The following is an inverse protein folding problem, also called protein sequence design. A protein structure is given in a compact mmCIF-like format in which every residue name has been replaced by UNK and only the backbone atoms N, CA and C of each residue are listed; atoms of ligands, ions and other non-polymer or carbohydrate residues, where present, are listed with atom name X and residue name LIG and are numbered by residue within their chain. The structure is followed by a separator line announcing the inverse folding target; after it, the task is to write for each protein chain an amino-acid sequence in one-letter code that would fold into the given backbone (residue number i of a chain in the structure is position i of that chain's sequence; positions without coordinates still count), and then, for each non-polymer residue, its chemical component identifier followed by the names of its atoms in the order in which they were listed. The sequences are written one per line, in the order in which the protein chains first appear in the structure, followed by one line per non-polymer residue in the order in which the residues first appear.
data_IF_209192216735
#
_entry.id   IF_209192216735
#
_cell.length_a   1.000
_cell.length_b   1.000
_cell.length_c   1.000
_cell.angle_alpha   90.00
_cell.angle_beta   90.00
_cell.angle_gamma   90.00
#
_symmetry.space_group_name_H-M   'P 1'
#
loop_
_entity.id
_entity.type
_entity.pdbx_description
1 polymer ?
#
# COMPACT_ATOMS: atom_id res chain seq x y z
N UNK A 1 10.05 -13.37 -5.02
CA UNK A 1 10.21 -12.89 -4.17
C UNK A 1 11.83 -11.72 -4.02
N UNK A 2 11.51 -10.60 -4.28
CA UNK A 2 12.37 -9.01 -4.36
C UNK A 2 12.16 -8.72 -2.91
N UNK A 3 13.28 -7.96 -2.60
CA UNK A 3 14.23 -7.37 -1.43
C UNK A 3 13.86 -5.95 -1.53
N UNK A 4 13.36 -5.03 -0.53
CA UNK A 4 13.80 -3.84 -0.39
C UNK A 4 14.86 -3.52 0.75
N UNK A 5 14.29 -4.28 1.84
CA UNK A 5 15.58 -4.33 2.76
C UNK A 5 15.53 -5.72 3.49
N UNK A 6 16.40 -5.95 4.52
CA UNK A 6 16.33 -7.83 5.49
C UNK A 6 15.11 -7.72 5.66
N UNK A 7 14.36 -6.50 6.02
CA UNK A 7 12.61 -7.08 7.16
C UNK A 7 11.30 -6.30 5.79
N UNK A 8 11.68 -5.92 4.68
CA UNK A 8 10.88 -5.67 3.33
C UNK A 8 10.78 -6.28 2.32
N UNK A 9 10.38 -6.64 2.09
CA UNK A 9 10.46 -8.38 0.52
C UNK A 9 8.78 -7.94 0.28
N UNK A 10 8.80 -8.25 -1.22
CA UNK A 10 7.42 -8.41 -2.24
C UNK A 10 7.47 -8.98 -3.33
N UNK A 11 6.29 -9.88 -4.12
CA UNK A 11 5.94 -10.39 -4.73
C UNK A 11 5.41 -9.18 -5.80
N UNK A 12 6.44 -9.36 -7.10
CA UNK A 12 6.06 -8.23 -8.38
C UNK A 12 4.81 -8.50 -8.78
N UNK A 13 3.76 -7.28 -9.11
CA UNK A 13 2.43 -7.24 -10.04
C UNK A 13 2.62 -8.00 -11.23
N UNK A 14 1.85 -8.72 -11.47
CA UNK A 14 1.55 -9.52 -12.71
C UNK A 14 0.35 -8.84 -13.64
N UNK A 15 0.90 -9.13 -14.86
CA UNK A 15 -0.55 -8.79 -15.72
C UNK A 15 -1.73 -9.84 -16.04
N UNK A 16 -1.43 -11.22 -16.02
CA UNK A 16 -2.34 -12.67 -16.48
C UNK A 16 -2.15 -13.52 -14.84
N UNK A 17 -3.29 -12.97 -14.15
CA UNK A 17 -4.07 -12.36 -14.02
C UNK A 17 -3.93 -11.00 -13.18
N UNK A 18 -4.27 -9.80 -13.60
CA UNK A 18 -4.11 -8.35 -12.87
C UNK A 18 -3.61 -8.30 -11.70
N UNK A 19 -2.75 -8.74 -11.09
CA UNK A 19 -2.80 -8.55 -9.60
C UNK A 19 -1.29 -7.61 -8.76
N UNK A 20 -1.34 -6.86 -7.98
CA UNK A 20 -0.87 -5.86 -7.97
C UNK A 20 0.41 -6.54 -6.93
N UNK A 21 1.69 -5.29 -7.09
CA UNK A 21 2.22 -6.23 -5.84
C UNK A 21 2.25 -6.10 -3.96
N UNK A 22 2.48 -7.34 -3.69
CA UNK A 22 2.03 -7.50 -2.41
C UNK A 22 3.74 -7.60 -1.91
N UNK A 23 3.27 -6.70 -0.22
CA UNK A 23 4.29 -6.49 0.37
C UNK A 23 4.42 -7.15 1.79
N UNK A 24 5.49 -7.96 2.02
CA UNK A 24 5.50 -8.54 3.55
C UNK A 24 6.59 -7.60 4.43
N UNK A 25 6.22 -7.09 5.23
CA UNK A 25 7.32 -6.41 6.58
C UNK A 25 7.26 -7.24 7.12
N UNK A 26 8.50 -7.61 7.93
CA UNK A 26 8.62 -8.70 9.21
C UNK A 26 8.49 -7.87 10.51
N UNK A 27 7.74 -8.21 11.25
CA UNK A 27 7.73 -7.44 12.47
C UNK A 27 8.52 -8.50 13.63
N UNK A 28 8.79 -8.22 14.53
CA UNK A 28 9.13 -9.41 15.68
C UNK A 28 7.88 -10.81 16.07
N UNK A 29 6.80 -10.54 16.10
CA UNK A 29 5.81 -11.04 16.40
C UNK A 29 4.93 -11.16 15.11
N UNK A 30 4.63 -10.48 14.35
CA UNK A 30 3.40 -10.63 12.91
C UNK A 30 4.47 -10.10 11.67
N UNK A 31 3.41 -10.55 10.77
CA UNK A 31 3.99 -10.41 9.32
C UNK A 31 2.63 -9.03 9.05
N UNK A 32 3.62 -8.20 8.55
CA UNK A 32 2.16 -6.59 7.77
C UNK A 32 2.45 -7.34 6.32
N UNK A 33 1.60 -7.32 5.71
CA UNK A 33 0.97 -7.85 4.37
C UNK A 33 0.46 -6.39 3.86
N UNK A 34 1.22 -5.69 3.01
CA UNK A 34 0.22 -4.68 2.32
C UNK A 34 0.16 -5.22 1.00
N UNK A 35 -1.31 -5.25 0.71
CA UNK A 35 -2.12 -5.78 -0.44
C UNK A 35 -1.82 -7.13 -0.51
N UNK A 36 -3.42 -7.71 -1.45
CA UNK A 36 -3.02 -9.48 -0.97
C UNK A 36 -3.18 -9.38 -2.61
N UNK A 37 -3.09 -9.21 -3.21
CA UNK A 37 -2.92 -9.30 -4.85
C UNK A 37 -4.19 -10.36 -5.37
N UNK A 38 -3.97 -10.79 -6.49
CA UNK A 38 -5.44 -11.51 -7.11
C UNK A 38 -5.04 -12.25 -7.91
N UNK A 39 -3.88 -12.97 -8.15
CA UNK A 39 -2.91 -14.43 -8.21
C UNK A 39 -2.64 -15.94 -7.07
N UNK A 40 -2.15 -16.44 -8.07
CA UNK A 40 -2.22 -18.02 -7.01
C UNK A 40 -1.15 -18.02 -5.86
N UNK A 41 0.02 -17.40 -6.88
CA UNK A 41 1.14 -17.13 -6.41
C UNK A 41 1.59 -16.59 -5.23
N UNK A 42 0.74 -15.43 -5.15
CA UNK A 42 0.27 -13.96 -4.27
C UNK A 42 -0.14 -14.80 -3.22
N UNK A 43 -1.06 -15.69 -3.24
CA UNK A 43 -1.98 -16.50 -2.41
C UNK A 43 -1.15 -17.63 -1.59
N UNK A 44 -0.47 -18.51 -2.21
CA UNK A 44 0.49 -19.14 -2.14
C UNK A 44 2.04 -18.69 -0.93
N UNK A 45 2.62 -17.54 -1.32
CA UNK A 45 3.08 -16.92 -0.38
C UNK A 45 2.52 -16.14 1.08
N UNK A 46 1.54 -15.69 0.66
CA UNK A 46 0.51 -15.47 1.69
C UNK A 46 0.63 -16.02 3.12
N UNK A 47 0.33 -17.92 2.40
CA UNK A 47 -0.29 -18.68 3.77
C UNK A 47 1.07 -19.39 3.82
N UNK A 48 1.99 -19.32 3.20
CA UNK A 48 3.17 -20.11 3.60
C UNK A 48 3.97 -19.02 5.19
N UNK A 49 3.19 -17.83 5.42
CA UNK A 49 4.19 -17.05 6.44
C UNK A 49 3.76 -17.68 7.43
N UNK A 50 4.92 -17.88 8.89
CA UNK A 50 4.78 -19.04 9.72
C UNK A 50 4.20 -17.72 10.40
N UNK A 51 4.53 -16.75 11.08
CA UNK A 51 3.86 -15.49 11.74
C UNK A 51 2.45 -15.38 11.72
N UNK A 52 1.41 -14.84 12.25
CA UNK A 52 0.29 -14.38 12.23
C UNK A 52 0.17 -13.06 11.26
N UNK A 53 -0.33 -12.74 10.33
CA UNK A 53 -0.47 -11.81 9.32
C UNK A 53 -1.96 -10.58 9.97
N UNK A 54 -0.89 -9.42 10.24
CA UNK A 54 -1.80 -8.05 10.02
C UNK A 54 -1.88 -7.80 8.80
N UNK A 55 -2.92 -7.61 7.70
CA UNK A 55 -3.20 -7.14 6.60
C UNK A 55 -3.40 -5.78 6.59
N UNK A 56 -3.03 -5.02 5.44
CA UNK A 56 -3.57 -3.52 5.30
C UNK A 56 -3.96 -3.72 3.82
N UNK A 57 -5.20 -3.44 3.44
CA UNK A 57 -5.52 -2.97 2.08
C UNK A 57 -5.36 -1.40 1.66
N UNK A 58 -4.54 -1.20 0.63
CA UNK A 58 -4.49 -0.05 0.00
C UNK A 58 -5.69 1.04 -0.35
N UNK A 59 -6.60 -0.30 -0.81
CA UNK A 59 -7.55 0.12 -1.86
C UNK A 59 -8.48 -0.55 -2.22
N UNK A 60 -9.82 -0.78 -3.04
CA UNK A 60 -11.01 -1.62 -3.30
C UNK A 60 -10.24 -2.61 -4.21
N UNK A 61 -9.61 -2.15 -5.49
CA UNK A 61 -9.50 -2.75 -7.15
C UNK A 61 -9.31 -3.95 -6.47
N UNK A 62 -9.58 -4.79 -7.68
CA UNK A 62 -9.69 -6.69 -7.41
C UNK A 62 -8.06 -7.03 -7.19
N UNK A 63 -7.51 -6.35 -7.97
CA UNK A 63 -5.90 -6.78 -8.35
C UNK A 63 -5.37 -6.57 -7.11
N UNK A 64 -5.48 -5.69 -5.77
CA UNK A 64 -4.91 -5.31 -4.33
C UNK A 64 -5.69 -6.50 -3.48
N UNK A 65 -7.06 -6.70 -3.69
CA UNK A 65 -7.96 -7.74 -2.48
C UNK A 65 -8.24 -9.01 -2.81
N UNK A 66 -8.13 -9.16 -4.56
CA UNK A 66 -8.88 -10.40 -4.87
C UNK A 66 -8.33 -11.37 -3.95
N UNK A 67 -7.39 -11.48 -2.95
CA UNK A 67 -7.15 -12.84 -1.85
C UNK A 67 -7.96 -12.38 -0.71
N UNK A 68 -8.19 -11.64 -0.63
CA UNK A 68 -8.62 -11.72 1.04
C UNK A 68 -9.53 -12.10 1.88
N UNK A 69 -10.81 -13.33 1.23
CA UNK A 69 -10.88 -13.99 1.30
C UNK A 69 -11.01 -15.51 1.56
N UNK A 70 -9.38 -15.93 0.70
CA UNK A 70 -8.75 -17.04 1.13
C UNK A 70 -7.07 -17.29 2.11
N UNK A 71 -7.23 -16.11 3.02
CA UNK A 71 -6.06 -15.94 3.88
C UNK A 71 -6.35 -15.80 5.12
N UNK A 72 -5.84 -16.33 5.87
CA UNK A 72 -5.94 -16.34 7.32
C UNK A 72 -5.33 -14.77 7.93
N UNK A 73 -5.52 -13.94 8.77
CA UNK A 73 -5.43 -12.98 9.46
C UNK A 73 -6.08 -12.04 10.79
N UNK A 74 -4.80 -11.97 11.54
CA UNK A 74 -5.36 -11.58 12.90
C UNK A 74 -6.53 -10.55 12.54
N UNK A 75 -5.46 -9.15 11.66
CA UNK A 75 -6.53 -7.92 11.92
C UNK A 75 -6.15 -7.41 10.15
N UNK A 76 -6.99 -7.19 9.82
CA UNK A 76 -7.41 -6.18 8.52
C UNK A 76 -7.63 -5.02 8.61
N UNK A 77 -6.91 -4.16 8.08
CA UNK A 77 -7.20 -2.59 8.06
C UNK A 77 -7.64 -2.01 7.52
N UNK A 78 -8.63 -1.35 6.42
CA UNK A 78 -9.03 -0.98 5.22
C UNK A 78 -9.40 0.72 5.41
N UNK A 79 -9.39 1.45 4.19
CA UNK A 79 -10.38 2.68 4.26
C UNK A 79 -11.55 2.30 4.10
N UNK A 80 -12.48 3.56 3.96
CA UNK A 80 -13.89 3.46 4.43
C UNK A 80 -14.71 2.72 2.80
N UNK A 81 -13.64 3.39 1.72
CA UNK A 81 -14.49 3.16 0.60
C UNK A 81 -13.99 1.64 0.23
N UNK A 82 -13.06 0.74 0.87
CA UNK A 82 -12.61 -0.84 0.70
C UNK A 82 -13.17 -1.60 1.67
N UNK A 83 -13.54 -1.01 3.28
CA UNK A 83 -14.42 -1.52 4.19
C UNK A 83 -16.14 -1.90 3.22
N UNK A 84 -16.79 -0.38 2.63
CA UNK A 84 -18.06 -0.73 1.70
C UNK A 84 -17.90 -1.80 0.54
N UNK A 85 -16.96 -1.70 0.22
CA UNK A 85 -16.70 -2.55 -1.48
C UNK A 85 -16.53 -4.28 -0.57
N UNK A 86 -15.52 -4.12 0.65
CA UNK A 86 -15.40 -5.64 0.71
C UNK A 86 -16.55 -6.57 1.86
N UNK A 87 -16.87 -5.63 2.86
CA UNK A 87 -18.11 -5.79 4.00
C UNK A 87 -16.79 -5.95 5.44
N UNK A 88 -15.78 -5.78 5.14
CA UNK A 88 -15.07 -6.63 6.58
C UNK A 88 -13.73 -5.29 7.04
N UNK A 89 -13.23 -5.71 7.53
CA UNK A 89 -12.31 -5.11 8.22
C UNK A 89 -12.46 -4.15 9.33
N UNK A 90 -11.39 -2.87 10.07
CA UNK A 90 -11.23 -2.44 10.95
C UNK A 90 -10.60 -0.71 9.96
N UNK A 91 -11.85 -0.15 10.31
CA UNK A 91 -11.97 1.10 9.76
C UNK A 91 -10.34 2.04 9.92
N UNK A 92 -9.89 2.62 9.46
CA UNK A 92 -8.39 3.32 9.39
C UNK A 92 -9.15 5.14 9.36
N UNK A 93 -9.33 6.05 10.91
CA UNK A 93 -9.73 6.97 10.78
C UNK A 93 -9.04 8.32 10.96
N UNK A 94 -8.03 7.64 11.96
CA UNK A 94 -6.70 8.22 12.43
C UNK A 94 -5.44 7.76 12.16
N UNK A 95 -4.37 8.29 12.33
CA UNK A 95 -3.01 7.17 11.94
C UNK A 95 -2.62 6.05 12.78
N UNK A 96 -3.06 4.73 12.77
CA UNK A 96 -2.62 3.88 13.36
C UNK A 96 -0.73 3.57 13.44
N UNK A 97 -0.45 3.61 14.83
CA UNK A 97 0.84 3.26 15.03
C UNK A 97 0.85 2.20 15.71
N UNK A 98 1.80 1.03 15.49
CA UNK A 98 2.11 -0.31 15.70
C UNK A 98 3.83 -0.72 15.84
N UNK A 99 4.30 -1.07 16.81
CA UNK A 99 5.85 -1.02 17.31
C UNK A 99 6.17 -2.71 17.29
N UNK A 100 6.89 -3.15 16.59
CA UNK A 100 6.91 -4.41 16.52
C UNK A 100 8.55 -5.41 16.33
N UNK A 101 9.41 -4.47 16.87
CA UNK A 101 10.79 -4.46 15.88
C UNK A 101 10.98 -3.89 15.11
N UNK A 102 9.35 -3.65 13.96
CA UNK A 102 9.42 -2.31 13.02
C UNK A 102 8.54 -1.64 13.70
N UNK A 103 8.58 -0.06 13.26
CA UNK A 103 7.83 0.85 13.33
C UNK A 103 6.48 0.83 12.16
N UNK A 104 5.61 0.47 12.32
CA UNK A 104 4.31 0.76 11.54
C UNK A 104 3.49 1.85 11.85
N UNK A 105 3.24 2.84 10.43
CA UNK A 105 2.04 3.74 10.79
C UNK A 105 1.48 3.49 9.49
N UNK A 106 0.25 3.19 9.89
CA UNK A 106 -1.10 2.96 9.03
C UNK A 106 -2.09 4.55 8.45
N UNK A 107 -1.97 4.54 7.88
CA UNK A 107 -2.31 6.81 7.70
C UNK A 107 -3.21 6.78 5.64
N UNK A 108 -4.56 7.27 6.40
CA UNK A 108 -5.27 7.81 4.76
C UNK A 108 -4.84 8.31 4.47
N UNK A 109 -5.14 8.51 3.40
CA UNK A 109 -4.16 9.38 2.12
C UNK A 109 -5.64 9.79 0.96
N UNK A 110 -6.26 11.07 0.89
CA UNK A 110 -6.76 11.23 -0.20
C UNK A 110 -5.86 11.14 -1.44
N UNK A 111 -7.03 10.33 -2.70
CA UNK A 111 -6.58 10.17 -3.81
C UNK A 111 -7.26 10.26 -4.94
N UNK A 112 -7.15 10.84 -6.18
CA UNK A 112 -7.65 10.82 -7.70
C UNK A 112 -7.18 9.36 -7.98
N UNK A 113 -6.73 8.55 -7.92
CA UNK A 113 -6.95 7.24 -8.43
C UNK A 113 -8.04 6.56 -7.27
N UNK A 114 -8.25 6.59 -5.81
CA UNK A 114 -9.68 6.21 -5.02
C UNK A 114 -9.89 7.12 -3.91
N UNK A 115 -11.31 6.96 -3.37
CA UNK A 115 -11.46 6.99 -2.18
C UNK A 115 -11.02 6.59 -1.16
N UNK A 116 -10.28 6.83 -0.06
CA UNK A 116 -10.56 5.97 1.27
C UNK A 116 -9.26 5.50 0.85
N UNK A 117 -7.99 5.75 0.15
CA UNK A 117 -6.69 5.02 -0.14
C UNK A 117 -6.26 4.70 1.30
N UNK A 118 -5.14 3.62 2.24
CA UNK A 118 -4.12 3.90 2.87
C UNK A 118 -2.96 3.66 2.50
N UNK A 119 -2.01 3.85 3.35
CA UNK A 119 -0.38 4.11 2.90
C UNK A 119 -0.04 3.73 4.17
N UNK A 120 1.11 2.89 4.00
CA UNK A 120 1.85 2.46 5.21
C UNK A 120 3.40 2.95 5.13
N UNK A 121 4.09 3.70 6.21
CA UNK A 121 5.20 3.75 6.67
C UNK A 121 5.66 3.02 7.71
N UNK A 122 7.23 2.21 7.55
CA UNK A 122 7.93 1.61 7.86
C UNK A 122 8.97 2.30 8.26
N UNK A 123 9.07 2.15 9.43
CA UNK A 123 10.56 2.84 10.06
C UNK A 123 10.79 4.63 9.82
N UNK A 124 9.77 5.51 9.66
CA UNK A 124 10.42 6.47 9.20
C UNK A 124 11.12 6.30 7.98
N UNK A 125 11.13 5.78 6.97
CA UNK A 125 12.21 5.62 5.98
C UNK A 125 11.31 5.23 4.33
N UNK A 126 10.20 4.11 4.82
CA UNK A 126 9.56 3.40 3.48
C UNK A 126 8.07 3.88 3.58
N UNK A 127 7.67 4.41 2.81
CA UNK A 127 6.50 4.88 2.58
C UNK A 127 5.55 3.93 1.22
N UNK A 128 5.00 2.59 1.58
CA UNK A 128 4.64 2.04 0.56
C UNK A 128 2.84 2.89 0.07
N UNK A 129 2.77 3.04 -0.93
CA UNK A 129 1.74 4.31 -1.51
C UNK A 129 0.74 3.61 -2.75
N UNK A 130 1.38 2.64 -3.18
CA UNK A 130 0.01 1.47 -3.84
C UNK A 130 0.05 2.39 -5.13
N UNK A 131 -1.39 2.50 -5.68
CA UNK A 131 -1.41 3.14 -6.95
C UNK A 131 -1.70 4.84 -6.74
N UNK A 132 -1.45 5.14 -5.99
CA UNK A 132 -2.52 6.23 -5.32
C UNK A 132 -2.42 7.57 -6.33
N UNK A 133 -1.13 7.68 -7.58
CA UNK A 133 -1.38 8.63 -8.49
C UNK A 133 -1.63 8.09 -9.81
N UNK A 134 -2.17 6.46 -9.70
CA UNK A 134 -2.48 5.89 -11.43
C UNK A 134 -3.91 6.55 -11.75
N UNK A 135 -3.34 7.65 -12.61
CA UNK A 135 -5.30 8.09 -13.43
C UNK A 135 -4.63 8.71 -14.50
N UNK A 136 -5.79 8.86 -14.90
CA UNK A 136 -6.01 9.09 -16.61
C UNK A 136 -6.60 10.85 -16.51
N UNK A 137 -6.30 11.66 -17.38
CA UNK A 137 -7.35 12.91 -17.59
C UNK A 137 -8.86 12.60 -17.90
N UNK A 138 -9.60 13.16 -17.66
CA UNK A 138 -9.78 13.94 -16.16
C UNK A 138 -9.57 13.98 -15.09
N UNK A 139 -8.69 14.15 -14.19
CA UNK A 139 -8.66 13.97 -12.87
C UNK A 139 -9.30 15.06 -11.60
N UNK A 140 -9.25 14.81 -10.69
CA UNK A 140 -9.56 15.57 -9.82
C UNK A 140 -8.53 16.10 -9.36
N UNK A 141 -8.38 17.57 -9.62
CA UNK A 141 -7.56 18.32 -9.30
C UNK A 141 -7.42 18.63 -7.81
N UNK A 142 -8.21 18.98 -6.79
CA UNK A 142 -8.48 18.94 -5.45
C UNK A 142 -7.91 18.01 -5.06
N UNK A 143 -8.23 17.05 -5.14
CA UNK A 143 -7.66 15.49 -4.36
C UNK A 143 -6.11 15.19 -4.59
N UNK A 144 -5.77 15.41 -5.53
CA UNK A 144 -4.35 15.68 -6.30
C UNK A 144 -3.34 15.97 -5.43
N UNK A 145 -3.90 17.81 -5.09
CA UNK A 145 -3.06 18.54 -4.46
C UNK A 145 -3.39 17.85 -2.81
N UNK A 146 -4.43 17.48 -2.42
CA UNK A 146 -4.61 17.28 -0.87
C UNK A 146 -3.73 16.00 -0.98
N UNK A 147 -3.65 14.82 -1.83
CA UNK A 147 -2.64 13.75 -1.74
C UNK A 147 -0.87 14.14 -1.82
N UNK A 148 -0.69 15.49 -2.62
CA UNK A 148 0.86 15.90 -2.35
C UNK A 148 1.07 16.63 -1.40
N UNK A 149 0.25 17.33 -0.81
CA UNK A 149 0.24 17.91 0.83
C UNK A 149 0.45 17.07 1.60
N UNK A 150 -0.35 15.76 1.70
CA UNK A 150 -0.20 14.42 2.60
C UNK A 150 1.33 13.84 2.36
N UNK A 151 1.46 13.63 0.78
CA UNK A 151 2.38 12.69 0.70
C UNK A 151 4.06 13.74 1.36
N UNK A 152 3.83 14.70 1.07
CA UNK A 152 4.68 16.32 1.73
C UNK A 152 5.29 16.40 3.43
N UNK A 153 4.04 15.97 3.82
CA UNK A 153 4.26 16.23 5.46
C UNK A 153 4.22 14.73 5.74
N UNK A 154 3.94 13.39 5.53
CA UNK A 154 4.85 12.37 6.39
C UNK A 154 6.62 12.30 6.14
N UNK A 155 6.98 11.90 7.26
CA UNK A 155 8.36 11.68 7.46
C UNK A 155 8.64 10.37 7.25
N UNK A 156 9.03 10.56 5.64
CA UNK A 156 10.08 9.81 4.70
C UNK A 156 11.13 9.56 4.07
N UNK A 157 11.82 8.96 3.81
CA UNK A 157 13.12 8.68 2.64
C UNK A 157 12.83 8.24 1.03
N UNK A 158 11.98 7.35 1.36
CA UNK A 158 11.40 7.09 0.03
C UNK A 158 9.82 6.66 -0.12
N UNK A 159 9.34 6.65 -1.52
CA UNK A 159 8.23 6.18 -1.47
C UNK A 159 8.51 4.64 -2.13
N UNK A 160 7.39 3.82 -2.57
CA UNK A 160 7.80 2.63 -2.84
C UNK A 160 6.20 2.12 -3.64
N UNK A 161 6.21 2.30 -5.06
CA UNK A 161 4.96 2.04 -5.56
C UNK A 161 5.20 0.99 -6.41
N UNK A 162 2.96 0.55 -6.44
CA UNK A 162 2.84 -0.62 -7.03
C UNK A 162 2.79 -0.29 -8.50
N UNK A 163 2.92 -1.71 -9.54
CA UNK A 163 2.96 -1.95 -10.72
C UNK A 163 4.26 -1.15 -11.51
N UNK A 164 5.15 -0.95 -10.76
CA UNK A 164 6.50 -0.53 -11.47
C UNK A 164 7.79 -1.63 -11.24
N UNK A 165 8.04 -2.09 -12.59
CA UNK A 165 9.17 -2.93 -12.77
C UNK A 165 10.48 -2.18 -12.44
N UNK A 166 10.74 -1.02 -13.03
CA UNK A 166 11.71 -0.50 -12.99
C UNK A 166 11.11 1.37 -12.23
N UNK A 167 12.31 1.56 -11.35
CA UNK A 167 12.30 2.76 -10.88
C UNK A 167 10.37 2.59 -9.17
N UNK A 168 11.14 1.08 -9.11
CA UNK A 168 10.14 1.18 -7.37
C UNK A 168 10.22 2.15 -6.43
N UNK A 169 11.19 2.08 -6.34
CA UNK A 169 11.66 3.19 -4.85
C UNK A 169 12.31 4.46 -5.44
N UNK A 170 11.62 5.45 -5.14
CA UNK A 170 11.97 6.71 -5.28
C UNK A 170 12.05 7.73 -3.98
N UNK A 171 12.86 8.10 -4.38
CA UNK A 171 13.08 9.51 -3.11
C UNK A 171 11.95 10.31 -3.25
N UNK A 172 11.37 10.48 -1.89
CA UNK A 172 10.53 11.84 -1.61
C UNK A 172 10.59 12.85 -2.51
N UNK A 173 12.06 13.54 -2.41
CA UNK A 173 12.03 14.85 -3.35
C UNK A 173 11.75 14.81 -4.68
N UNK A 174 12.33 13.33 -5.40
CA UNK A 174 11.88 13.05 -6.78
C UNK A 174 10.67 13.21 -7.05
N UNK A 175 9.57 11.81 -5.79
CA UNK A 175 8.66 11.52 -6.36
C UNK A 175 7.47 12.96 -6.19
N UNK A 176 7.93 13.86 -5.69
CA UNK A 176 6.81 15.18 -5.44
C UNK A 176 7.00 16.34 -6.55
N UNK A 177 8.30 16.12 -7.08
CA UNK A 177 8.83 16.52 -8.15
C UNK A 177 7.87 16.62 -9.66
N UNK A 178 8.08 15.02 -9.49
CA UNK A 178 7.10 14.53 -10.37
C UNK A 178 5.99 14.28 -10.61
N UNK A 179 4.94 14.30 -9.36
CA UNK A 179 3.30 14.79 -9.15
C UNK A 179 3.30 15.95 -9.60
N UNK A 180 3.60 16.97 -8.94
CA UNK A 180 3.78 18.37 -8.99
C UNK A 180 3.59 18.67 -10.58
N UNK A 181 4.43 18.20 -11.13
CA UNK A 181 4.71 18.68 -13.06
C UNK A 181 3.35 17.71 -13.72
N UNK A 182 3.47 16.40 -13.29
CA UNK A 182 2.41 15.61 -13.83
C UNK A 182 1.13 16.22 -13.80
N UNK A 183 0.63 16.82 -12.40
CA UNK A 183 -0.53 17.41 -12.20
C UNK A 183 -0.83 18.86 -12.00
N UNK A 184 0.31 19.31 -12.75
CA UNK A 184 0.14 21.17 -13.25
C UNK A 184 -0.08 21.33 -14.71
N UNK A 185 -0.16 20.02 -15.55
CA UNK A 185 -0.47 19.85 -16.73
C UNK A 185 -1.90 19.96 -17.32
#
# INVERSE_FOLDING_TARGET
MNWITKRIKYLPATCDPLSADVYFIEGDKYYYIYDVGNDDNSLHHINETEKEKIVVLSHYHKDHVGNIDCINYRNLYVGKKTYETIGKGKLVEDVITINDGVKIEILHCTSPHTEGSLILNVDNKYTLIADLYFTRPPFDRDKAIEMIDILKSINTKYFVISHQEDNKIVSKEKLLAELLDYFNQ
#
